data_IF_448995579579
#
_entry.id   IF_448995579579
#
_cell.length_a   1.000
_cell.length_b   1.000
_cell.length_c   1.000
_cell.angle_alpha   90.00
_cell.angle_beta   90.00
_cell.angle_gamma   90.00
#
_symmetry.space_group_name_H-M   'P 1'
#
loop_
_entity.id
_entity.type
_entity.pdbx_description
1 polymer ?
#
# COMPACT_ATOMS: atom_id res chain seq x y z
N UNK A 1 10.56 32.96 -2.49
CA UNK A 1 11.28 32.02 -2.92
C UNK A 1 10.90 31.82 -4.64
N UNK A 2 11.57 31.97 -5.53
CA UNK A 2 11.34 31.77 -6.70
C UNK A 2 11.79 30.16 -7.34
N UNK A 3 11.25 29.98 -8.28
CA UNK A 3 11.27 28.42 -8.34
C UNK A 3 12.21 27.59 -8.33
N UNK A 4 13.85 28.13 -8.56
CA UNK A 4 15.13 28.08 -8.90
C UNK A 4 15.23 27.48 -7.02
N UNK A 5 15.44 28.27 -6.34
CA UNK A 5 15.04 28.34 -4.53
C UNK A 5 13.90 27.33 -4.34
N UNK A 6 13.62 27.10 -4.75
CA UNK A 6 12.63 26.18 -3.97
C UNK A 6 12.39 25.00 -4.11
N UNK A 7 13.03 24.73 -5.57
CA UNK A 7 13.79 23.16 -6.47
C UNK A 7 14.93 23.02 -5.68
N UNK A 8 15.89 23.84 -5.18
CA UNK A 8 16.89 23.59 -4.49
C UNK A 8 16.64 23.08 -3.00
N UNK A 9 15.65 23.74 -2.49
CA UNK A 9 15.61 23.73 -0.85
C UNK A 9 14.52 21.94 -1.25
N UNK A 10 13.85 22.01 -1.92
CA UNK A 10 13.09 20.47 -1.79
C UNK A 10 14.14 19.26 -2.09
N UNK A 11 15.19 19.82 -3.10
CA UNK A 11 16.09 18.51 -3.07
C UNK A 11 17.10 18.45 -1.80
N UNK A 12 17.43 19.35 -1.35
CA UNK A 12 18.13 19.43 0.17
C UNK A 12 17.49 18.52 1.16
N UNK A 13 15.95 19.10 1.19
CA UNK A 13 15.03 17.92 2.09
C UNK A 13 14.68 16.42 1.66
N UNK A 14 15.29 16.20 -0.02
CA UNK A 14 14.92 15.25 0.10
C UNK A 14 15.98 14.28 0.06
N UNK A 15 17.17 14.75 -0.03
CA UNK A 15 18.41 14.04 0.58
C UNK A 15 18.40 13.87 1.77
N UNK A 16 17.95 14.93 2.97
CA UNK A 16 18.09 14.56 4.37
C UNK A 16 16.90 13.43 4.84
N UNK A 17 15.99 13.50 4.10
CA UNK A 17 14.99 13.08 4.77
C UNK A 17 14.67 11.32 3.86
N UNK A 18 15.29 11.50 3.10
CA UNK A 18 15.30 9.98 1.87
C UNK A 18 16.68 8.55 2.24
N UNK A 19 16.99 9.12 3.83
CA UNK A 19 17.84 8.22 4.45
C UNK A 19 17.21 6.72 4.86
N UNK A 20 17.97 5.86 4.81
CA UNK A 20 17.54 4.22 5.66
C UNK A 20 16.98 4.61 7.02
N UNK A 21 17.76 5.52 7.91
CA UNK A 21 17.67 5.60 9.40
C UNK A 21 16.24 6.21 9.37
N UNK A 22 15.36 6.75 8.42
CA UNK A 22 14.24 7.22 8.30
C UNK A 22 13.14 6.24 8.47
N UNK A 23 13.63 4.94 7.72
CA UNK A 23 12.54 3.78 7.75
C UNK A 23 12.40 3.39 8.80
N UNK A 24 13.18 3.01 9.98
CA UNK A 24 13.00 2.26 11.29
C UNK A 24 11.77 3.20 11.64
N UNK A 25 11.37 3.96 11.83
CA UNK A 25 10.46 4.92 12.40
C UNK A 25 9.08 5.48 11.56
N UNK A 26 9.30 4.93 10.02
CA UNK A 26 8.31 5.08 9.16
C UNK A 26 7.65 3.76 8.80
N UNK A 27 5.84 4.12 8.80
CA UNK A 27 5.22 2.67 8.21
C UNK A 27 5.95 1.97 7.20
N UNK A 28 6.94 2.46 6.10
CA UNK A 28 7.78 1.89 5.23
C UNK A 28 8.46 0.78 5.57
N UNK A 29 9.02 0.77 6.88
CA UNK A 29 9.59 -0.71 7.36
C UNK A 29 8.97 -1.78 7.45
N UNK A 30 7.79 -1.89 7.16
CA UNK A 30 6.59 -3.02 7.53
C UNK A 30 6.98 -3.87 6.15
N UNK A 31 7.04 -3.27 4.85
CA UNK A 31 7.02 -4.10 3.75
C UNK A 31 8.43 -4.98 3.55
N UNK A 32 9.57 -4.13 4.27
CA UNK A 32 10.96 -4.75 4.06
C UNK A 32 11.13 -5.55 5.45
N UNK A 33 10.38 -6.10 5.55
CA UNK A 33 9.96 -7.20 6.46
C UNK A 33 10.13 -8.50 5.55
N UNK A 34 9.28 -8.08 4.32
CA UNK A 34 9.33 -9.58 3.05
C UNK A 34 10.03 -9.28 2.39
N UNK A 35 10.29 -10.41 1.61
CA UNK A 35 11.16 -10.97 0.42
C UNK A 35 10.33 -11.57 -0.77
N UNK A 36 8.89 -11.55 -0.51
CA UNK A 36 8.37 -12.13 -1.76
C UNK A 36 7.52 -10.49 -2.24
N UNK A 37 7.25 -10.68 -3.55
CA UNK A 37 6.82 -9.68 -4.26
C UNK A 37 5.71 -9.62 -3.61
N UNK A 38 4.64 -10.37 -3.65
CA UNK A 38 3.00 -10.05 -3.38
C UNK A 38 3.28 -9.79 -1.50
N UNK A 39 3.90 -10.20 -0.63
CA UNK A 39 3.85 -10.08 0.39
C UNK A 39 4.39 -8.33 0.44
N UNK A 40 5.10 -8.21 0.13
CA UNK A 40 5.42 -6.54 -0.37
C UNK A 40 4.50 -5.98 -0.50
N UNK A 41 3.79 -5.68 -1.52
CA UNK A 41 2.79 -5.42 -1.95
C UNK A 41 1.76 -5.07 -1.33
N UNK A 42 1.14 -6.49 -0.69
CA UNK A 42 0.23 -6.82 0.46
C UNK A 42 0.39 -5.71 1.71
N UNK A 43 1.96 -6.02 2.07
CA UNK A 43 1.87 -5.28 3.41
C UNK A 43 2.13 -3.64 3.05
N UNK A 44 2.72 -3.58 1.93
CA UNK A 44 2.63 -1.74 1.94
C UNK A 44 1.45 -1.72 1.35
N UNK A 45 0.26 -2.36 1.03
CA UNK A 45 -0.80 -1.57 0.65
C UNK A 45 -1.60 -1.14 1.83
N UNK A 46 -1.60 -2.20 2.90
CA UNK A 46 -2.33 -2.28 3.99
C UNK A 46 -1.79 -1.37 4.97
N UNK A 47 -0.40 -1.12 5.19
CA UNK A 47 -0.18 0.47 5.66
C UNK A 47 0.17 1.34 5.13
N UNK A 48 -0.13 1.18 4.15
CA UNK A 48 -0.38 2.94 3.53
C UNK A 48 -1.91 3.05 3.80
N UNK A 49 -2.68 1.85 3.64
CA UNK A 49 -4.47 2.35 4.03
C UNK A 49 -4.09 3.09 4.93
N UNK A 50 -3.83 2.56 6.44
CA UNK A 50 -3.84 2.65 7.62
C UNK A 50 -2.85 3.75 8.11
N UNK A 51 -1.85 4.50 7.22
CA UNK A 51 -1.28 5.72 7.28
C UNK A 51 -1.83 6.89 7.28
N UNK A 52 -2.72 7.21 8.46
CA UNK A 52 -2.87 8.39 8.96
C UNK A 52 -3.12 8.42 10.57
N UNK A 53 -2.51 9.19 11.44
CA UNK A 53 -2.86 9.51 12.67
C UNK A 53 -1.08 9.50 13.85
N UNK A 54 -1.49 8.65 14.78
CA UNK A 54 -0.28 8.79 15.16
C UNK A 54 1.00 7.68 14.74
N UNK A 55 1.88 8.40 14.50
CA UNK A 55 3.45 7.23 13.84
C UNK A 55 3.02 6.12 14.49
N UNK A 56 3.20 6.16 15.93
CA UNK A 56 3.61 5.12 16.95
C UNK A 56 2.40 4.02 16.52
N UNK A 57 1.17 4.32 16.42
CA UNK A 57 0.05 4.16 16.17
C UNK A 57 -0.14 3.11 15.31
N UNK A 58 0.71 4.05 14.34
CA UNK A 58 -0.36 3.32 12.35
C UNK A 58 1.21 2.29 12.23
N UNK A 59 2.57 2.48 13.25
CA UNK A 59 3.49 1.01 13.09
C UNK A 59 2.91 0.12 13.82
N UNK A 60 2.71 0.20 15.34
CA UNK A 60 2.21 -0.83 15.74
C UNK A 60 0.67 -1.70 15.35
N UNK A 61 0.07 -0.72 14.62
CA UNK A 61 -1.28 -1.59 13.77
C UNK A 61 -0.94 -2.44 12.90
N UNK A 62 -0.13 -1.82 11.69
CA UNK A 62 0.73 -2.13 10.61
C UNK A 62 1.42 -3.39 11.08
N UNK A 63 1.47 -3.78 12.16
CA UNK A 63 2.91 -4.94 12.45
C UNK A 63 1.49 -5.99 13.12
N UNK A 64 0.74 -5.19 13.52
CA UNK A 64 -0.81 -6.00 14.07
C UNK A 64 -1.63 -7.29 12.71
N UNK A 65 -1.41 -6.00 11.84
CA UNK A 65 -1.97 -6.98 10.80
C UNK A 65 -1.10 -7.27 10.01
N UNK A 66 -0.21 -8.06 9.83
CA UNK A 66 0.78 -8.61 9.69
C UNK A 66 1.13 -10.27 10.30
N UNK A 67 0.97 -9.85 11.60
CA UNK A 67 1.17 -10.71 12.79
C UNK A 67 -0.48 -11.22 12.47
N UNK A 68 -1.90 -11.16 12.87
CA UNK A 68 -2.83 -11.68 12.46
C UNK A 68 -3.02 -12.47 10.93
N UNK A 69 -2.17 -12.05 9.82
CA UNK A 69 -2.19 -12.81 8.84
C UNK A 69 -0.73 -13.76 9.37
N UNK A 70 -0.04 -14.18 10.24
CA UNK A 70 0.90 -15.07 10.81
C UNK A 70 1.93 -14.98 9.93
N UNK A 71 2.24 -13.59 9.56
CA UNK A 71 3.44 -12.79 8.73
C UNK A 71 3.66 -13.53 7.46
N UNK A 72 2.69 -14.29 6.66
CA UNK A 72 2.43 -14.54 5.50
C UNK A 72 1.48 -14.02 5.00
N UNK A 73 1.22 -12.55 4.12
CA UNK A 73 0.13 -12.13 3.78
C UNK A 73 -0.51 -12.43 2.60
N UNK A 74 0.39 -12.91 2.21
CA UNK A 74 0.01 -13.54 0.54
C UNK A 74 -0.47 -14.65 0.51
N UNK A 75 0.20 -15.62 1.41
CA UNK A 75 -0.40 -16.95 1.61
C UNK A 75 -1.80 -16.76 2.58
N UNK A 76 -1.96 -16.30 3.33
CA UNK A 76 -3.37 -15.67 3.85
C UNK A 76 -4.31 -15.58 2.79
N UNK A 77 -3.85 -14.49 2.33
CA UNK A 77 -5.16 -13.74 1.44
C UNK A 77 -5.43 -14.60 0.59
N UNK A 78 -4.91 -16.03 -0.28
CA UNK A 78 -5.18 -17.20 -1.19
C UNK A 78 -5.29 -17.98 -0.13
N UNK A 79 -5.37 -18.39 0.88
CA UNK A 79 -5.88 -19.61 1.53
C UNK A 79 -6.76 -19.15 3.09
N UNK A 80 -7.14 -18.18 3.30
CA UNK A 80 -8.35 -17.72 4.20
C UNK A 80 -9.41 -18.59 4.06
N UNK A 81 -10.56 -18.59 5.31
CA UNK A 81 -11.63 -19.08 5.27
C UNK A 81 -12.41 -18.17 5.91
N UNK A 82 -13.43 -18.05 5.90
CA UNK A 82 -14.23 -16.81 6.48
C UNK A 82 -14.02 -16.92 8.04
N UNK A 83 -13.93 -17.84 8.70
CA UNK A 83 -13.92 -18.41 10.18
C UNK A 83 -12.18 -18.21 10.59
N UNK A 84 -11.27 -17.72 9.45
CA UNK A 84 -10.07 -17.22 9.74
C UNK A 84 -10.12 -15.23 9.55
N UNK A 85 -11.38 -15.09 9.28
CA UNK A 85 -11.54 -13.66 9.29
C UNK A 85 -11.92 -13.31 10.52
N UNK A 86 -12.58 -14.02 10.79
CA UNK A 86 -13.05 -13.63 12.06
C UNK A 86 -11.84 -12.87 13.42
N UNK A 87 -10.88 -13.08 13.05
CA UNK A 87 -9.53 -13.11 14.15
C UNK A 87 -9.78 -11.30 13.96
N UNK A 88 -10.01 -11.05 12.96
CA UNK A 88 -10.21 -9.22 12.54
C UNK A 88 -11.29 -8.68 13.57
N UNK A 89 -12.10 -9.20 13.81
CA UNK A 89 -13.11 -8.21 14.65
C UNK A 89 -12.98 -6.87 15.62
N UNK A 90 -11.66 -7.63 16.75
CA UNK A 90 -11.30 -6.31 17.36
C UNK A 90 -9.92 -5.73 16.81
N UNK A 91 -9.99 -6.02 15.81
CA UNK A 91 -8.69 -4.82 15.01
C UNK A 91 -9.80 -3.35 14.56
N UNK A 92 -9.44 -2.11 14.98
CA UNK A 92 -9.21 -1.23 15.47
C UNK A 92 -8.15 -0.38 14.90
N UNK A 93 -8.51 0.64 13.72
CA UNK A 93 -7.40 1.96 13.44
C UNK A 93 -7.98 3.04 13.15
N UNK A 94 -8.38 4.02 14.22
CA UNK A 94 -9.39 5.36 14.10
C UNK A 94 -10.71 4.63 13.69
N UNK A 95 -10.61 5.38 12.18
CA UNK A 95 -12.17 4.90 11.65
C UNK A 95 -11.90 3.31 10.50
N UNK A 96 -11.44 2.89 10.95
CA UNK A 96 -10.85 1.37 10.06
C UNK A 96 -10.85 0.28 11.17
N UNK A 97 -11.60 -0.53 10.93
CA UNK A 97 -11.79 -1.31 11.90
C UNK A 97 -12.27 -3.05 10.78
N UNK A 98 -12.30 -3.82 12.06
CA UNK A 98 -12.24 -5.58 11.60
C UNK A 98 -13.14 -5.66 10.42
N UNK A 99 -14.25 -5.21 10.15
CA UNK A 99 -15.34 -5.60 9.15
C UNK A 99 -14.59 -4.77 7.79
N UNK A 100 -13.84 -3.53 7.88
CA UNK A 100 -13.04 -2.95 6.63
C UNK A 100 -11.93 -3.88 6.69
N UNK A 101 -11.04 -4.70 7.42
CA UNK A 101 -10.24 -4.90 7.23
C UNK A 101 -10.61 -6.71 6.38
N UNK A 102 -11.35 -7.41 6.88
CA UNK A 102 -12.08 -8.42 6.17
C UNK A 102 -12.29 -8.14 5.01
N UNK A 103 -13.20 -7.05 4.64
CA UNK A 103 -13.34 -6.10 3.45
C UNK A 103 -12.04 -6.65 2.37
N UNK A 104 -11.20 -5.57 2.96
CA UNK A 104 -10.06 -5.61 2.02
C UNK A 104 -9.31 -6.67 1.68
N UNK A 105 -9.35 -7.76 2.56
CA UNK A 105 -8.68 -9.22 2.53
C UNK A 105 -9.06 -10.11 1.19
N UNK A 106 -10.83 -10.01 1.26
CA UNK A 106 -11.61 -10.64 0.46
C UNK A 106 -11.40 -9.61 -1.01
N UNK A 107 -10.92 -8.27 -1.05
CA UNK A 107 -10.94 -7.81 -1.96
C UNK A 107 -9.56 -7.89 -2.93
N UNK A 108 -8.39 -8.22 -1.93
CA UNK A 108 -6.94 -8.68 -2.62
C UNK A 108 -7.12 -10.01 -2.94
N UNK A 109 -7.68 -11.07 -2.65
CA UNK A 109 -7.80 -12.35 -2.56
C UNK A 109 -8.92 -12.46 -4.36
N UNK A 110 -9.82 -11.71 -4.37
CA UNK A 110 -10.70 -11.26 -5.94
C UNK A 110 -8.93 -10.92 -7.31
N UNK A 111 -8.55 -9.70 -6.22
CA UNK A 111 -7.67 -8.81 -7.11
C UNK A 111 -6.08 -10.06 -7.68
N UNK A 112 -5.89 -10.71 -6.49
CA UNK A 112 -4.51 -11.75 -7.07
C UNK A 112 -5.20 -12.85 -7.86
N UNK A 113 -6.12 -13.32 -7.63
CA UNK A 113 -6.61 -14.54 -8.58
C UNK A 113 -7.06 -14.46 -10.17
N UNK A 114 -7.66 -12.98 -9.79
CA UNK A 114 -8.42 -12.65 -10.75
C UNK A 114 -7.64 -11.32 -12.47
N UNK A 115 -6.71 -10.91 -11.37
CA UNK A 115 -6.08 -9.28 -12.16
C UNK A 115 -4.65 -9.60 -11.97
N UNK A 116 -4.15 -10.72 -11.38
CA UNK A 116 -2.57 -10.46 -11.32
C UNK A 116 -1.88 -9.72 -10.39
N UNK A 117 -2.75 -9.05 -9.66
CA UNK A 117 -1.79 -8.47 -7.67
C UNK A 117 -1.75 -7.24 -8.56
N UNK A 118 -1.73 -6.31 -7.90
CA UNK A 118 -2.02 -5.13 -7.45
C UNK A 118 -0.99 -4.54 -8.24
N UNK A 119 0.44 -4.76 -8.28
CA UNK A 119 1.04 -4.30 -9.91
C UNK A 119 0.26 -4.21 -10.79
N UNK A 120 -0.35 -5.15 -11.41
CA UNK A 120 -0.51 -5.63 -12.26
C UNK A 120 -2.35 -4.85 -13.02
N UNK A 121 -2.63 -4.37 -11.68
CA UNK A 121 -4.11 -3.56 -11.96
C UNK A 121 -3.54 -2.29 -12.01
N UNK A 122 -2.78 -1.50 -11.13
CA UNK A 122 -1.70 -0.24 -11.50
C UNK A 122 -1.25 0.04 -12.42
N UNK A 123 -0.87 -1.30 -13.45
CA UNK A 123 0.09 -0.90 -14.45
C UNK A 123 -0.34 -0.91 -15.83
N UNK A 124 -1.96 -1.78 -15.80
CA UNK A 124 -3.32 -1.77 -17.23
C UNK A 124 -3.51 -0.22 -17.56
N UNK A 125 -3.56 0.57 -16.36
CA UNK A 125 -4.23 1.62 -17.11
C UNK A 125 -3.31 2.74 -16.77
N UNK A 126 -1.72 2.13 -17.05
CA UNK A 126 -1.20 3.68 -17.48
C UNK A 126 -1.08 3.92 -18.85
N UNK A 127 -1.91 5.05 -19.34
CA UNK A 127 -1.95 5.34 -20.77
C UNK A 127 -0.02 6.36 -21.11
N UNK A 128 -0.02 5.78 -21.63
CA UNK A 128 1.80 6.37 -22.65
C UNK A 128 1.83 7.92 -22.88
N UNK A 129 0.64 8.35 -22.56
CA UNK A 129 0.12 9.74 -23.93
C UNK A 129 0.04 11.10 -22.48
N UNK A 130 -0.03 11.17 -21.18
CA UNK A 130 -0.20 11.96 -20.29
C UNK A 130 0.69 11.07 -19.06
N UNK A 131 0.97 11.47 -18.44
CA UNK A 131 2.08 10.64 -17.25
C UNK A 131 0.78 11.35 -15.73
N UNK A 132 0.34 12.18 -15.91
CA UNK A 132 -0.24 12.99 -14.62
C UNK A 132 -2.11 12.32 -14.66
N UNK A 133 -2.44 12.67 -15.81
CA UNK A 133 -3.91 11.86 -16.19
C UNK A 133 -3.70 10.55 -16.25
N UNK A 134 -3.38 9.91 -16.89
CA UNK A 134 -2.54 8.38 -16.24
C UNK A 134 -2.72 7.84 -15.16
N UNK A 135 -2.11 8.83 -14.07
CA UNK A 135 -1.65 8.11 -12.56
C UNK A 135 -3.07 8.32 -12.09
N UNK A 136 -4.23 9.45 -11.89
CA UNK A 136 -5.41 9.51 -11.77
C UNK A 136 -6.37 8.30 -12.22
N UNK A 137 -6.48 8.19 -13.32
CA UNK A 137 -7.10 7.20 -14.36
C UNK A 137 -6.95 5.45 -13.60
N UNK A 138 -5.60 5.44 -13.53
CA UNK A 138 -4.91 4.51 -13.05
C UNK A 138 -5.43 4.09 -11.81
N UNK A 139 -5.42 5.13 -10.77
CA UNK A 139 -6.31 4.75 -9.18
C UNK A 139 -7.53 4.71 -9.12
N UNK A 140 -8.61 5.77 -10.03
CA UNK A 140 -9.98 5.06 -10.19
C UNK A 140 -10.33 3.98 -11.06
N UNK A 141 -9.70 3.17 -11.79
CA UNK A 141 -9.79 1.99 -12.29
C UNK A 141 -9.27 0.67 -10.83
N UNK A 142 -8.58 1.24 -10.15
CA UNK A 142 -8.25 0.20 -9.23
C UNK A 142 -8.99 0.20 -8.33
N UNK A 143 -9.64 1.07 -7.78
CA UNK A 143 -10.82 1.69 -7.20
C UNK A 143 -12.02 0.28 -7.68
N UNK A 144 -12.50 0.89 -8.66
CA UNK A 144 -13.74 -0.02 -9.17
C UNK A 144 -13.25 -1.33 -9.13
N UNK A 145 -12.13 -1.81 -9.37
CA UNK A 145 -11.77 -3.04 -9.07
C UNK A 145 -11.68 -3.87 -7.59
N UNK A 146 -11.34 -2.84 -6.93
CA UNK A 146 -11.43 -3.28 -6.07
C UNK A 146 -12.41 -3.50 -5.04
N UNK A 147 -13.48 -2.67 -5.05
CA UNK A 147 -14.45 -2.72 -5.18
C UNK A 147 -15.66 -3.87 -5.88
N UNK A 148 -15.02 -4.48 -6.64
CA UNK A 148 -16.22 -5.03 -7.31
C UNK A 148 -16.58 -6.72 -7.07
N UNK A 149 -15.95 -7.06 -5.72
CA UNK A 149 -17.39 -8.15 -5.10
C UNK A 149 -17.80 -7.49 -4.49
N UNK A 150 -19.09 -8.16 -3.77
CA UNK A 150 -19.53 -7.24 -2.76
C UNK A 150 -19.02 -6.94 -1.27
N UNK A 151 -19.34 -5.60 -0.80
CA UNK A 151 -18.41 -5.14 0.03
C UNK A 151 -19.38 -4.15 1.01
N UNK A 152 -18.97 -3.20 1.96
CA UNK A 152 -19.90 -2.84 2.93
C UNK A 152 -19.33 -0.97 2.23
N UNK A 153 -20.34 -0.13 1.75
CA UNK A 153 -20.04 1.05 1.65
C UNK A 153 -19.22 1.87 2.28
N UNK A 154 -19.53 1.96 3.55
CA UNK A 154 -18.58 2.49 4.57
C UNK A 154 -17.25 2.18 4.70
N UNK A 155 -16.69 1.06 3.53
CA UNK A 155 -15.24 0.70 3.58
C UNK A 155 -14.38 1.15 2.40
N UNK A 156 -15.48 1.99 1.21
CA UNK A 156 -15.31 2.49 0.35
C UNK A 156 -14.69 4.40 0.19
N UNK A 157 -14.46 4.70 1.76
CA UNK A 157 -13.98 5.85 2.18
C UNK A 157 -12.30 5.41 2.22
N UNK A 158 -12.19 4.54 2.36
CA UNK A 158 -10.46 4.05 2.77
C UNK A 158 -9.84 3.90 1.79
N UNK A 159 -10.42 4.28 0.70
CA UNK A 159 -9.74 4.20 -0.87
C UNK A 159 -9.75 5.24 -0.99
N UNK A 160 -8.87 6.34 -1.91
CA UNK A 160 -9.24 7.33 -2.23
C UNK A 160 -9.29 7.20 -3.69
N UNK A 161 -10.06 8.51 -4.53
CA UNK A 161 -10.63 8.27 -6.23
C UNK A 161 -10.34 9.74 -6.49
N UNK A 162 -8.94 10.01 -7.07
CA UNK A 162 -8.47 11.58 -7.58
C UNK A 162 -9.60 11.92 -8.50
N UNK A 163 -10.71 11.24 -9.54
CA UNK A 163 -11.84 11.95 -10.23
C UNK A 163 -12.76 12.38 -9.41
N UNK A 164 -12.22 11.60 -8.23
CA UNK A 164 -13.42 12.41 -6.72
C UNK A 164 -13.08 13.59 -5.97
N UNK A 165 -12.55 14.32 -6.66
CA UNK A 165 -11.69 15.53 -6.61
C UNK A 165 -11.00 15.40 -5.12
N UNK A 166 -10.56 13.88 -4.80
CA UNK A 166 -9.37 13.53 -3.39
C UNK A 166 -8.33 13.78 -3.94
N UNK A 167 -7.66 13.69 -2.86
CA UNK A 167 -5.59 13.80 -3.09
C UNK A 167 -4.59 12.88 -3.30
N UNK A 168 -6.04 11.68 -2.88
CA UNK A 168 -5.19 10.28 -3.14
C UNK A 168 -4.05 10.16 -2.38
N UNK A 169 -3.18 10.77 -1.47
CA UNK A 169 -2.21 11.01 -0.89
C UNK A 169 -1.67 9.38 -0.83
N UNK A 170 -1.84 8.61 0.32
CA UNK A 170 -1.82 7.41 0.86
C UNK A 170 -1.89 6.46 -0.56
N UNK A 171 -2.49 6.60 -1.74
CA UNK A 171 -2.23 5.31 -2.40
C UNK A 171 -1.16 5.98 -3.34
N UNK A 172 -0.54 7.04 -3.13
CA UNK A 172 0.59 7.78 -4.14
C UNK A 172 1.73 7.25 -3.19
N UNK A 173 1.44 7.33 -1.70
CA UNK A 173 2.92 6.81 -0.74
C UNK A 173 2.95 5.64 -1.19
N UNK A 174 2.11 4.51 -0.94
CA UNK A 174 2.03 3.35 -1.61
C UNK A 174 2.66 3.14 -2.88
N UNK A 175 2.85 3.51 -3.94
CA UNK A 175 3.24 3.12 -5.19
C UNK A 175 4.34 3.58 -4.93
N UNK A 176 5.04 4.73 -4.52
CA UNK A 176 6.36 5.16 -4.20
C UNK A 176 7.25 3.86 -3.44
N UNK A 177 6.64 3.48 -2.37
CA UNK A 177 7.16 2.60 -1.48
C UNK A 177 7.61 1.29 -2.18
N UNK A 178 6.58 0.75 -2.66
CA UNK A 178 6.55 -0.36 -3.96
C UNK A 178 7.99 -0.24 -4.50
N UNK A 179 7.54 1.06 -5.53
CA UNK A 179 9.11 1.21 -5.93
C UNK A 179 10.61 1.34 -5.64
N UNK A 180 10.50 1.75 -4.45
CA UNK A 180 11.60 2.05 -3.30
C UNK A 180 11.93 0.58 -3.52
N UNK A 181 11.23 -0.33 -2.36
CA UNK A 181 11.23 -1.82 -1.98
C UNK A 181 11.65 -2.39 -2.99
N UNK A 182 11.06 -2.30 -4.24
CA UNK A 182 11.81 -3.42 -5.78
C UNK A 182 13.10 -2.96 -5.97
N UNK A 183 13.08 -1.79 -5.75
CA UNK A 183 14.87 -1.12 -6.60
C UNK A 183 15.88 -1.89 -5.65
N UNK A 184 15.45 -1.54 -3.68
CA UNK A 184 16.63 -2.20 -3.17
C UNK A 184 16.62 -3.57 -3.42
N UNK A 185 15.71 -4.40 -3.11
CA UNK A 185 15.87 -5.73 -3.03
C UNK A 185 16.71 -6.13 -4.88
N UNK A 186 16.37 -5.47 -5.95
CA UNK A 186 16.89 -5.61 -6.96
C UNK A 186 18.96 -5.13 -6.77
N UNK A 187 19.16 -4.29 -5.91
CA UNK A 187 20.05 -4.32 -5.55
C UNK A 187 20.82 -4.66 -4.83
N UNK A 188 20.30 -5.63 -3.84
CA UNK A 188 20.96 -6.57 -2.51
C UNK A 188 21.23 -7.95 -3.94
N UNK A 189 20.22 -8.51 -4.43
CA UNK A 189 21.04 -9.26 -5.05
C UNK A 189 21.78 -9.48 -6.13
N UNK A 190 22.53 -8.04 -6.74
CA UNK A 190 23.34 -7.79 -7.42
C UNK A 190 24.76 -7.73 -6.33
N UNK A 191 24.81 -7.71 -5.31
CA UNK A 191 25.32 -7.79 -4.29
C UNK A 191 26.05 -9.13 -3.76
N UNK A 192 25.13 -9.64 -3.91
CA UNK A 192 25.13 -11.39 -3.13
C UNK A 192 26.12 -11.76 -4.46
N UNK A 193 26.17 -11.72 -5.37
CA UNK A 193 26.79 -12.40 -6.78
C UNK A 193 28.60 -11.97 -6.63
N UNK A 194 29.03 -11.23 -5.64
CA UNK A 194 30.66 -11.05 -6.21
C UNK A 194 31.32 -12.09 -4.64
#
# INVERSE_FOLDING_TARGET
MNHSELKSFLDEKVELYNNPNFIESDPVQIPHLFSIKEDIEIAGFLSATIAWGNRKMIIKNSYRMMDLMGSAPYDFIMSHSEKDLEQFEFFVHRTFNGQDFASFIRSLKHIYENHGGLEAVFSQHQSQEMEKASTQSSIHEFKKIFFQIPHQHRTQKHISDPLNNSAAKRINMFKQVIKVVYNYCANLFTFARI
#
